data_IF_440252587118
#
_entry.id   IF_440252587118
#
_cell.length_a   1.000
_cell.length_b   1.000
_cell.length_c   1.000
_cell.angle_alpha   90.00
_cell.angle_beta   90.00
_cell.angle_gamma   90.00
#
_symmetry.space_group_name_H-M   'P 1'
#
loop_
_entity.id
_entity.type
_entity.pdbx_description
1 polymer ?
#
# COMPACT_ATOMS: atom_id res chain seq x y z
N UNK A 1 11.88 2.99 0.43
CA UNK A 1 11.41 2.46 0.41
C UNK A 1 10.97 2.35 -1.71
N UNK A 2 11.05 2.02 -2.68
CA UNK A 2 9.98 2.01 -3.34
C UNK A 2 9.24 0.94 -3.99
N UNK A 3 8.01 1.36 -4.32
CA UNK A 3 6.96 0.61 -4.59
C UNK A 3 6.63 1.01 -5.76
N UNK A 4 6.50 -0.55 -6.83
CA UNK A 4 6.37 -0.10 -7.95
C UNK A 4 4.88 -0.48 -8.85
N UNK A 5 4.03 -1.20 -7.83
CA UNK A 5 3.03 -1.90 -8.26
C UNK A 5 1.76 -1.10 -7.04
N UNK A 6 1.84 0.38 -6.73
CA UNK A 6 1.10 0.97 -5.35
C UNK A 6 -0.11 0.68 -5.43
N UNK A 7 -0.43 1.31 -7.03
CA UNK A 7 -2.44 0.99 -6.61
C UNK A 7 -3.21 -0.58 -6.43
N UNK A 8 -2.35 -1.09 -6.96
CA UNK A 8 -2.51 -2.09 -6.90
C UNK A 8 -2.21 -3.10 -5.19
N UNK A 9 -1.12 -3.16 -5.22
CA UNK A 9 -1.04 -3.24 -3.60
C UNK A 9 -2.38 -2.39 -2.77
N UNK A 10 -2.46 -1.20 -3.03
CA UNK A 10 -3.84 -0.54 -2.08
C UNK A 10 -4.73 -1.30 -2.57
N UNK A 11 -5.65 -1.48 -2.99
CA UNK A 11 -6.39 -2.45 -3.57
C UNK A 11 -6.23 -3.61 -2.86
N UNK A 12 -5.26 -4.32 -2.64
CA UNK A 12 -4.83 -6.05 -2.29
C UNK A 12 -5.27 -5.55 -0.91
N UNK A 13 -4.18 -4.55 -0.48
CA UNK A 13 -4.48 -4.57 1.47
C UNK A 13 -6.03 -3.67 1.81
N UNK A 14 -6.99 -3.71 0.54
CA UNK A 14 -8.75 -3.13 1.62
C UNK A 14 -8.71 -2.04 0.80
N UNK A 15 -8.16 -1.50 -0.47
CA UNK A 15 -8.41 0.01 -0.76
C UNK A 15 -9.89 -0.26 -1.63
N UNK A 16 -10.10 0.49 -2.78
CA UNK A 16 -11.09 0.45 -3.34
C UNK A 16 -10.27 0.34 -5.06
N UNK A 17 -11.35 -0.26 -5.76
CA UNK A 17 -10.95 -0.42 -6.85
C UNK A 17 -10.00 0.88 -8.17
N UNK A 18 -10.09 1.88 -7.28
CA UNK A 18 -9.07 3.25 -7.70
C UNK A 18 -7.49 2.96 -7.37
N UNK A 19 -7.31 2.15 -6.19
CA UNK A 19 -6.28 2.00 -5.38
C UNK A 19 -6.25 3.13 -4.85
N UNK A 20 -7.43 3.91 -4.53
CA UNK A 20 -7.34 4.64 -3.19
C UNK A 20 -7.79 3.72 -1.80
N UNK A 21 -6.92 4.36 -0.29
CA UNK A 21 -7.46 3.50 0.43
C UNK A 21 -8.51 3.49 1.31
N UNK A 22 -9.21 3.06 2.05
CA UNK A 22 -10.13 3.11 3.06
C UNK A 22 -10.00 3.26 4.28
N UNK A 23 -10.50 4.32 5.26
CA UNK A 23 -10.62 5.12 6.30
C UNK A 23 -10.52 3.89 7.30
N UNK A 24 -11.58 2.98 6.97
CA UNK A 24 -12.31 1.76 8.04
C UNK A 24 -10.92 0.33 8.00
N UNK A 25 -10.32 0.42 6.97
CA UNK A 25 -9.19 -0.41 6.73
C UNK A 25 -7.81 0.46 6.50
N UNK A 26 -7.08 -0.39 7.81
CA UNK A 26 -5.52 0.16 7.93
C UNK A 26 -4.61 -0.33 7.25
N UNK A 27 -4.29 -1.57 6.79
CA UNK A 27 -3.50 -2.32 6.27
C UNK A 27 -3.97 -1.40 4.49
N UNK A 28 -4.73 -0.74 4.33
CA UNK A 28 -4.84 0.06 3.18
C UNK A 28 -4.02 1.22 2.94
N UNK A 29 -3.58 1.95 3.71
CA UNK A 29 -3.20 3.62 4.20
C UNK A 29 -1.73 3.48 4.23
N UNK A 30 -1.52 2.02 3.47
CA UNK A 30 0.11 1.36 4.03
C UNK A 30 1.50 1.73 2.64
N UNK A 31 0.60 3.32 2.05
CA UNK A 31 1.36 2.79 0.39
C UNK A 31 1.18 4.65 0.13
N UNK A 32 -0.98 4.93 0.75
CA UNK A 32 -1.26 6.46 0.16
C UNK A 32 -2.22 5.93 1.20
N UNK A 33 -1.20 6.97 2.86
CA UNK A 33 -2.50 7.14 3.95
C UNK A 33 -3.27 8.52 3.61
N UNK A 34 -4.25 8.85 4.33
CA UNK A 34 -5.21 9.74 3.91
C UNK A 34 -4.73 11.21 5.33
N UNK A 35 -3.95 11.02 6.03
CA UNK A 35 -3.32 11.90 6.43
C UNK A 35 -2.51 13.02 5.69
N UNK A 36 -2.47 14.30 5.23
CA UNK A 36 -1.96 14.65 4.47
C UNK A 36 -1.10 15.94 5.49
N UNK A 37 0.15 15.80 4.81
CA UNK A 37 1.00 16.90 5.49
C UNK A 37 0.79 18.13 4.19
N UNK A 38 0.47 19.32 5.17
CA UNK A 38 -0.04 20.62 3.91
C UNK A 38 -0.41 20.43 3.19
N UNK A 39 -1.96 20.65 3.30
CA UNK A 39 -3.15 20.24 2.59
C UNK A 39 -3.46 21.49 1.90
N UNK A 40 -2.89 22.78 1.99
CA UNK A 40 -2.96 24.03 1.21
C UNK A 40 -2.09 24.63 0.32
N UNK A 41 -0.95 23.33 0.79
CA UNK A 41 0.39 23.51 -1.15
C UNK A 41 0.39 21.85 -1.70
N UNK A 42 -0.95 21.96 -2.45
CA UNK A 42 -1.02 21.34 -3.37
C UNK A 42 -0.51 21.90 -4.75
N UNK A 43 0.42 21.51 -4.94
CA UNK A 43 1.61 22.14 -6.26
C UNK A 43 1.35 21.71 -7.27
N UNK A 44 0.63 20.38 -7.28
CA UNK A 44 0.34 19.66 -8.72
C UNK A 44 1.20 18.36 -8.63
N UNK A 45 1.74 18.14 -7.23
CA UNK A 45 2.35 16.91 -6.87
C UNK A 45 1.41 15.83 -6.01
N UNK A 46 0.78 14.80 -5.77
CA UNK A 46 0.31 13.93 -4.83
C UNK A 46 0.92 14.09 -3.86
N UNK A 47 -0.14 14.62 -2.44
CA UNK A 47 0.54 15.03 -1.24
C UNK A 47 1.14 14.12 -0.50
N UNK A 48 2.42 14.52 0.59
CA UNK A 48 2.48 13.63 1.36
C UNK A 48 1.79 13.41 2.53
N UNK A 49 1.65 12.19 3.01
CA UNK A 49 0.49 11.43 3.95
C UNK A 49 1.55 10.84 5.15
N UNK A 50 1.14 10.61 5.96
CA UNK A 50 1.80 9.96 7.35
C UNK A 50 0.97 9.04 7.53
N UNK A 51 1.47 8.36 8.72
CA UNK A 51 0.91 7.39 9.49
C UNK A 51 1.68 7.43 10.74
N UNK A 52 0.78 7.54 12.31
CA UNK A 52 1.47 8.17 12.93
C UNK A 52 2.29 6.99 13.71
N UNK A 53 2.89 6.79 14.95
CA UNK A 53 3.86 5.49 15.44
C UNK A 53 2.70 4.60 16.27
N UNK A 54 1.50 5.07 16.53
CA UNK A 54 0.50 3.87 16.92
C UNK A 54 0.48 3.14 15.66
N UNK A 55 -0.53 3.90 14.93
CA UNK A 55 -0.28 3.98 13.27
C UNK A 55 0.21 2.94 12.69
N UNK A 56 1.58 2.56 12.79
CA UNK A 56 2.61 1.88 11.99
C UNK A 56 2.97 0.71 12.85
N UNK A 57 2.62 1.00 14.69
CA UNK A 57 2.95 -0.99 15.13
C UNK A 57 2.04 -1.16 14.70
N UNK A 58 0.16 -1.14 14.59
CA UNK A 58 -0.54 -1.76 14.33
C UNK A 58 -0.92 -1.79 12.63
N UNK A 59 -0.31 -1.61 12.44
CA UNK A 59 0.28 -1.67 10.35
C UNK A 59 0.95 -2.89 10.90
N UNK A 60 1.93 -3.21 11.23
CA UNK A 60 3.05 -4.00 11.45
C UNK A 60 2.57 -4.81 11.47
N UNK A 61 1.70 -5.50 12.85
CA UNK A 61 1.04 -5.99 12.92
C UNK A 61 -0.02 -6.82 12.58
N UNK A 62 -0.47 -6.03 11.57
CA UNK A 62 -1.95 -6.83 10.60
C UNK A 62 -1.25 -7.35 9.38
N UNK A 63 0.16 -6.89 8.94
CA UNK A 63 0.42 -6.63 7.79
C UNK A 63 0.92 -7.85 7.52
N UNK A 64 1.72 -8.46 8.94
CA UNK A 64 2.75 -9.66 9.50
C UNK A 64 1.42 -11.32 9.71
N UNK A 65 -0.25 -10.77 9.66
CA UNK A 65 -1.05 -11.87 9.57
C UNK A 65 -1.54 -12.18 8.34
N UNK A 66 -1.18 -11.22 7.09
CA UNK A 66 -1.54 -11.63 5.80
C UNK A 66 -0.31 -12.42 4.62
N UNK A 67 -1.00 -13.90 4.89
CA UNK A 67 -0.31 -14.16 3.93
C UNK A 67 -0.13 -13.79 2.60
N UNK A 68 0.61 -14.69 1.74
CA UNK A 68 0.61 -14.76 0.28
C UNK A 68 -0.08 -15.05 -0.42
N UNK A 69 -1.43 -16.18 -0.16
CA UNK A 69 -2.78 -16.77 -0.30
C UNK A 69 -3.96 -16.12 -0.30
N UNK A 70 -3.55 -15.18 1.29
CA UNK A 70 -4.68 -14.63 1.35
C UNK A 70 -4.52 -13.37 0.42
N UNK A 71 -3.09 -12.16 0.12
CA UNK A 71 -3.55 -11.50 -0.52
C UNK A 71 -3.53 -11.55 -2.07
N UNK A 72 -2.88 -12.81 -2.29
CA UNK A 72 -3.52 -12.87 -3.82
C UNK A 72 -4.67 -13.42 -3.93
N UNK A 73 -5.39 -14.17 -3.05
CA UNK A 73 -6.97 -14.32 -3.16
C UNK A 73 -7.87 -13.13 -4.02
N UNK A 74 -7.08 -12.28 -3.47
CA UNK A 74 -7.96 -10.84 -3.88
C UNK A 74 -7.44 -10.13 -5.11
N UNK A 75 -6.59 -10.73 -5.85
CA UNK A 75 -6.10 -10.33 -6.95
C UNK A 75 -6.45 -10.80 -8.23
N UNK A 76 -7.73 -10.34 -9.02
CA UNK A 76 -8.75 -10.00 -10.02
C UNK A 76 -8.98 -9.32 -10.51
N UNK A 77 -7.70 -9.14 -11.68
CA UNK A 77 -7.37 -9.03 -12.72
C UNK A 77 -8.30 -8.14 -13.41
N UNK A 78 -9.58 -8.40 -13.64
CA UNK A 78 -10.71 -7.92 -14.52
C UNK A 78 -11.13 -6.98 -13.16
N UNK A 79 -11.23 -6.57 -12.75
CA UNK A 79 -11.43 -5.60 -11.39
C UNK A 79 -10.38 -4.44 -11.66
N UNK A 80 -8.97 -4.76 -11.95
CA UNK A 80 -7.73 -4.01 -11.62
C UNK A 80 -7.11 -3.29 -13.03
N UNK A 81 -7.99 -2.54 -14.02
CA UNK A 81 -7.63 -2.69 -15.22
C UNK A 81 -7.25 -0.72 -14.84
N UNK A 82 -7.93 0.00 -14.28
CA UNK A 82 -7.98 1.69 -13.50
C UNK A 82 -6.78 1.98 -12.70
N UNK A 83 -6.23 0.91 -12.54
CA UNK A 83 -5.47 0.77 -10.78
C UNK A 83 -4.37 1.60 -11.41
N UNK A 84 -3.51 2.29 -10.81
CA UNK A 84 -2.24 3.17 -11.29
C UNK A 84 -1.19 2.17 -10.16
N UNK A 85 0.40 2.44 -11.14
CA UNK A 85 0.79 2.90 -12.33
C UNK A 85 -0.15 1.67 -13.54
N UNK A 86 -0.93 1.98 -14.61
CA UNK A 86 -2.04 1.34 -15.20
C UNK A 86 -1.08 0.46 -16.19
N UNK A 87 -1.25 -0.72 -15.71
CA UNK A 87 -0.54 -2.15 -15.86
C UNK A 87 -1.55 -3.08 -16.74
N UNK A 88 -0.64 -3.97 -17.66
CA UNK A 88 -1.99 -4.70 -17.93
C UNK A 88 -1.76 -5.89 -16.93
N UNK A 89 -2.83 -5.70 -16.13
CA UNK A 89 -3.26 -6.71 -15.06
C UNK A 89 -3.19 -7.80 -15.98
N UNK A 90 -2.39 -8.71 -15.82
CA UNK A 90 -3.24 -9.80 -16.73
C UNK A 90 -2.71 -11.64 -15.49
N UNK A 91 -3.35 -12.55 -15.47
CA UNK A 91 -3.07 -13.50 -15.00
C UNK A 91 -1.57 -14.56 -15.07
N UNK A 92 -0.52 -13.46 -15.08
CA UNK A 92 0.78 -13.80 -15.40
C UNK A 92 1.58 -14.62 -13.49
N UNK A 93 2.32 -15.22 -13.83
CA UNK A 93 3.04 -15.57 -12.43
C UNK A 93 4.31 -14.49 -12.77
N UNK A 94 4.40 -14.09 -13.51
CA UNK A 94 5.51 -12.87 -13.17
C UNK A 94 4.70 -11.38 -12.25
N UNK A 95 3.66 -10.95 -12.65
CA UNK A 95 3.18 -9.58 -12.03
C UNK A 95 2.71 -10.08 -10.90
N UNK A 96 2.07 -11.67 -10.48
CA UNK A 96 2.12 -12.24 -9.10
C UNK A 96 3.45 -11.68 -8.10
N UNK A 97 4.58 -12.78 -8.79
CA UNK A 97 5.98 -12.39 -7.82
C UNK A 97 6.03 -10.78 -7.94
N UNK A 98 6.00 -9.66 -8.52
CA UNK A 98 6.40 -8.70 -8.70
C UNK A 98 5.50 -8.03 -7.12
N UNK A 99 4.07 -8.38 -7.57
CA UNK A 99 3.22 -8.00 -6.82
C UNK A 99 3.70 -8.20 -5.09
N UNK A 100 4.04 -10.33 -5.02
CA UNK A 100 4.56 -10.50 -4.09
C UNK A 100 5.73 -10.16 -3.47
N UNK A 101 6.84 -9.97 -3.91
CA UNK A 101 8.28 -8.90 -3.97
C UNK A 101 8.30 -7.90 -3.11
N UNK A 102 6.96 -6.51 -3.96
CA UNK A 102 7.19 -5.14 -3.21
C UNK A 102 6.34 -5.58 -1.67
N UNK A 103 5.40 -6.49 -1.65
CA UNK A 103 4.41 -6.94 -0.07
C UNK A 103 5.00 -7.30 0.80
N UNK A 104 6.14 -8.04 0.55
CA UNK A 104 7.22 -8.45 1.37
C UNK A 104 8.06 -7.72 1.66
N UNK A 105 8.84 -6.24 0.65
CA UNK A 105 9.33 -5.06 1.11
C UNK A 105 8.82 -4.04 2.21
N UNK A 106 7.08 -4.42 1.94
CA UNK A 106 6.35 -3.57 2.50
C UNK A 106 6.08 -3.42 4.03
N UNK A 107 5.97 -5.41 4.02
CA UNK A 107 6.35 -6.01 5.29
C UNK A 107 7.35 -5.78 6.23
N UNK A 108 8.52 -6.30 5.35
CA UNK A 108 9.95 -5.75 6.16
C UNK A 108 9.96 -4.49 6.38
N UNK A 109 9.39 -3.54 5.30
CA UNK A 109 9.69 -2.08 6.12
C UNK A 109 9.21 -1.75 7.37
N UNK A 110 7.52 -2.03 7.46
CA UNK A 110 6.79 -1.35 8.89
C UNK A 110 6.97 -2.23 9.95
N UNK A 111 7.72 -3.85 9.45
CA UNK A 111 8.51 -4.33 10.84
C UNK A 111 9.56 -3.58 11.38
N UNK A 112 10.37 -3.35 10.85
CA UNK A 112 11.38 -2.35 10.98
C UNK A 112 11.10 -0.93 11.54
N UNK A 113 10.44 -0.17 10.96
CA UNK A 113 9.67 1.05 11.78
C UNK A 113 8.70 1.11 12.73
N UNK A 114 8.20 -0.22 12.82
CA UNK A 114 7.38 -0.31 14.52
C UNK A 114 8.32 -0.80 15.16
N UNK A 115 9.03 -1.45 15.29
CA UNK A 115 10.42 -1.67 16.04
C UNK A 115 11.18 -0.46 16.46
N UNK A 116 11.48 0.51 15.52
CA UNK A 116 12.23 1.62 16.22
C UNK A 116 11.52 2.73 16.77
N UNK A 117 10.16 2.39 16.38
CA UNK A 117 9.18 3.56 17.35
C UNK A 117 8.97 5.36 16.29
N UNK A 118 9.16 4.97 15.19
CA UNK A 118 9.18 5.70 14.12
C UNK A 118 7.72 5.90 13.12
N UNK A 119 7.19 7.33 13.11
CA UNK A 119 6.30 7.45 12.12
C UNK A 119 6.61 7.28 10.58
N UNK A 120 5.99 7.22 9.80
CA UNK A 120 5.89 6.61 8.24
C UNK A 120 5.30 8.05 7.77
N UNK A 121 6.12 8.51 6.57
CA UNK A 121 5.81 9.72 5.92
C UNK A 121 5.84 9.13 4.40
N UNK A 122 4.58 8.74 3.45
CA UNK A 122 4.73 8.36 2.29
C UNK A 122 4.25 9.45 1.36
N UNK A 123 4.49 9.69 -0.02
CA UNK A 123 4.83 10.24 -1.06
C UNK A 123 5.30 9.64 -2.59
N UNK A 124 4.10 10.05 -3.13
CA UNK A 124 3.94 8.99 -4.86
C UNK A 124 4.78 10.19 -5.39
N UNK A 125 5.39 9.81 -6.24
CA UNK A 125 6.71 10.45 -7.53
C UNK A 125 6.55 9.99 -8.64
#
# INVERSE_FOLDING_TARGET
MVIHCWGALTYLLGGDETGAWNSEILTSRTIISGECIDPEHETGITPAFYLTVDEVIQVASELAQISDEALLSRYEPENMHDLHPIGEWTDCPEIRRELLDDFHALQAFYAVQANAGNAVINYLV
#
